data_IF_298437967513
#
_entry.id   IF_298437967513
#
_cell.length_a   1.000
_cell.length_b   1.000
_cell.length_c   1.000
_cell.angle_alpha   90.00
_cell.angle_beta   90.00
_cell.angle_gamma   90.00
#
_symmetry.space_group_name_H-M   'P 1'
#
loop_
_entity.id
_entity.type
_entity.pdbx_description
1 polymer ?
#
# COMPACT_ATOMS: atom_id res chain seq x y z
N UNK A 1 -22.36 -49.82 -36.36
CA UNK A 1 -20.83 -49.73 -35.17
C UNK A 1 -21.64 -48.52 -34.69
N UNK A 2 -22.26 -49.28 -33.92
CA UNK A 2 -23.38 -48.42 -33.04
C UNK A 2 -22.36 -47.85 -31.70
N UNK A 3 -22.25 -46.57 -31.41
CA UNK A 3 -21.66 -45.57 -30.81
C UNK A 3 -22.12 -45.91 -29.49
N UNK A 4 -21.57 -46.58 -28.20
CA UNK A 4 -21.79 -47.03 -27.03
C UNK A 4 -22.83 -45.31 -26.46
N UNK A 5 -23.91 -44.98 -26.09
CA UNK A 5 -24.40 -43.69 -25.54
C UNK A 5 -23.53 -43.90 -24.46
N UNK A 6 -23.41 -44.32 -23.80
CA UNK A 6 -22.86 -44.32 -22.11
C UNK A 6 -21.36 -43.95 -22.32
N UNK A 7 -20.61 -43.78 -23.15
CA UNK A 7 -19.30 -43.86 -23.55
C UNK A 7 -19.54 -42.32 -23.57
N UNK A 8 -20.30 -41.81 -24.65
CA UNK A 8 -20.40 -39.99 -24.90
C UNK A 8 -20.95 -39.29 -23.67
N UNK A 9 -21.92 -39.66 -22.75
CA UNK A 9 -22.40 -39.39 -21.45
C UNK A 9 -21.14 -39.31 -20.47
N UNK A 10 -20.01 -40.17 -20.58
CA UNK A 10 -18.84 -39.87 -19.77
C UNK A 10 -17.64 -38.39 -20.21
N UNK A 11 -17.66 -38.76 -21.38
CA UNK A 11 -16.92 -37.81 -21.92
C UNK A 11 -17.54 -36.05 -22.06
N UNK A 12 -18.72 -36.36 -21.84
CA UNK A 12 -19.45 -35.08 -21.34
C UNK A 12 -19.46 -34.53 -19.92
N UNK A 13 -19.41 -35.48 -19.15
CA UNK A 13 -19.44 -35.72 -17.34
C UNK A 13 -17.73 -35.07 -17.41
N UNK A 14 -16.92 -35.71 -17.96
CA UNK A 14 -15.70 -35.33 -17.67
C UNK A 14 -15.43 -33.74 -18.01
N UNK A 15 -15.69 -33.52 -19.56
CA UNK A 15 -15.46 -32.19 -19.89
C UNK A 15 -16.02 -31.08 -19.18
N UNK A 16 -17.50 -31.50 -18.36
CA UNK A 16 -18.03 -30.72 -17.29
C UNK A 16 -17.30 -30.45 -15.96
N UNK A 17 -16.43 -32.05 -15.71
CA UNK A 17 -15.18 -31.27 -14.58
C UNK A 17 -14.27 -30.96 -14.71
N UNK A 18 -14.28 -31.03 -16.23
CA UNK A 18 -12.41 -30.16 -16.64
C UNK A 18 -13.06 -28.65 -16.70
N UNK A 19 -13.92 -28.17 -16.81
CA UNK A 19 -14.70 -26.63 -16.91
C UNK A 19 -14.56 -26.44 -15.89
N UNK A 20 -15.28 -26.93 -14.13
CA UNK A 20 -15.50 -26.80 -13.46
C UNK A 20 -14.02 -26.43 -12.50
N UNK A 21 -12.87 -27.22 -12.87
CA UNK A 21 -11.61 -27.36 -12.35
C UNK A 21 -10.81 -26.08 -12.86
N UNK A 22 -11.13 -25.34 -13.56
CA UNK A 22 -10.20 -23.95 -14.05
C UNK A 22 -10.51 -22.91 -13.38
N UNK A 23 -11.45 -22.80 -12.52
CA UNK A 23 -11.96 -21.46 -12.06
C UNK A 23 -11.66 -21.92 -10.60
N UNK A 24 -10.20 -21.65 -9.97
CA UNK A 24 -9.47 -20.95 -9.29
C UNK A 24 -9.74 -19.81 -8.95
N UNK A 25 -10.99 -19.53 -8.39
CA UNK A 25 -11.30 -17.90 -7.78
C UNK A 25 -10.11 -17.62 -6.79
N UNK A 26 -9.33 -17.18 -7.58
CA UNK A 26 -8.16 -15.98 -6.65
C UNK A 26 -9.17 -15.33 -6.23
N UNK A 27 -9.60 -15.03 -5.16
CA UNK A 27 -10.43 -14.23 -4.22
C UNK A 27 -10.36 -12.94 -4.56
N UNK A 28 -10.99 -12.34 -5.65
CA UNK A 28 -11.35 -10.81 -5.35
C UNK A 28 -11.27 -9.83 -4.72
N UNK A 29 -10.16 -9.20 -4.25
CA UNK A 29 -10.28 -8.06 -3.26
C UNK A 29 -11.27 -6.88 -4.02
N UNK A 30 -11.50 -6.11 -2.58
CA UNK A 30 -13.00 -5.11 -2.57
C UNK A 30 -12.37 -3.80 -2.97
N UNK A 31 -10.94 -3.49 -2.78
CA UNK A 31 -10.26 -2.31 -2.90
C UNK A 31 -8.90 -2.04 -1.99
N UNK A 32 -8.10 -1.38 -2.13
CA UNK A 32 -6.88 -1.27 -1.90
C UNK A 32 -6.86 -0.13 -0.48
N UNK A 33 -5.70 -0.74 0.39
CA UNK A 33 -5.60 0.46 1.12
C UNK A 33 -3.86 1.17 0.28
N UNK A 34 -4.07 2.25 0.25
CA UNK A 34 -2.94 2.70 -0.21
C UNK A 34 -2.46 3.53 0.95
N UNK A 35 -0.87 3.03 1.21
CA UNK A 35 -0.46 3.53 2.40
C UNK A 35 0.94 4.35 2.12
N UNK A 36 1.28 5.62 2.91
CA UNK A 36 2.01 6.43 2.94
C UNK A 36 2.72 6.36 4.69
N UNK A 37 3.87 6.50 4.58
CA UNK A 37 4.67 6.76 5.50
C UNK A 37 5.68 8.30 5.62
N UNK A 38 5.52 8.90 7.49
CA UNK A 38 6.02 9.94 7.12
C UNK A 38 7.79 9.62 7.85
N UNK A 39 8.56 9.93 7.19
CA UNK A 39 10.31 9.31 7.57
C UNK A 39 11.08 9.52 8.63
N UNK A 40 10.82 10.96 9.31
CA UNK A 40 9.99 11.27 10.52
C UNK A 40 9.73 10.26 11.32
N UNK A 41 8.63 10.10 11.86
CA UNK A 41 8.56 8.82 12.69
C UNK A 41 8.87 7.93 12.41
N UNK A 42 9.30 7.25 11.41
CA UNK A 42 9.74 6.02 11.06
C UNK A 42 11.37 5.85 11.86
N UNK A 43 12.14 7.27 11.58
CA UNK A 43 13.57 7.53 12.17
C UNK A 43 13.50 7.77 13.19
N UNK A 44 12.72 8.65 14.02
CA UNK A 44 12.72 8.66 15.85
C UNK A 44 12.26 7.88 16.22
N UNK A 45 12.11 6.73 16.43
CA UNK A 45 11.95 5.28 17.22
C UNK A 45 12.85 4.63 17.99
N UNK A 46 12.41 4.33 19.09
CA UNK A 46 13.58 3.62 19.84
C UNK A 46 12.49 1.54 19.32
N UNK A 47 11.77 1.42 19.04
CA UNK A 47 11.55 0.49 18.74
C UNK A 47 12.59 -0.40 17.57
N UNK A 48 13.11 0.56 16.36
CA UNK A 48 13.48 -0.12 15.34
C UNK A 48 14.92 0.91 14.99
N UNK A 49 15.78 0.44 14.25
CA UNK A 49 16.75 1.06 13.83
C UNK A 49 16.26 1.80 12.32
N UNK A 50 16.80 2.77 11.79
CA UNK A 50 16.34 3.40 10.95
C UNK A 50 17.68 3.63 9.97
N UNK A 51 18.00 3.26 8.61
CA UNK A 51 19.10 3.65 7.62
C UNK A 51 18.15 4.38 6.45
N UNK A 52 19.01 5.04 5.95
CA UNK A 52 18.62 5.59 4.85
C UNK A 52 19.02 4.85 3.83
N UNK A 53 18.60 5.16 2.82
CA UNK A 53 18.94 4.49 1.11
C UNK A 53 20.18 4.70 0.75
N UNK A 54 20.65 3.93 0.12
CA UNK A 54 22.04 4.01 -0.53
C UNK A 54 21.97 5.10 -1.54
N UNK A 55 20.98 6.07 -2.09
CA UNK A 55 21.04 6.73 -2.61
C UNK A 55 20.61 8.41 -1.84
N UNK A 56 21.00 8.05 -0.38
CA UNK A 56 20.74 8.57 0.16
C UNK A 56 19.97 9.16 1.30
N UNK A 57 20.21 10.57 2.37
CA UNK A 57 18.37 10.59 3.11
C UNK A 57 17.13 11.12 2.32
N UNK A 58 16.32 10.32 2.14
CA UNK A 58 15.05 11.14 1.43
C UNK A 58 14.43 12.34 1.86
N UNK A 59 14.15 12.59 1.28
CA UNK A 59 13.25 14.11 1.27
C UNK A 59 12.17 13.98 2.01
N UNK A 60 12.40 15.28 2.94
CA UNK A 60 11.10 15.27 3.61
C UNK A 60 9.61 15.18 3.33
N UNK A 61 9.07 14.29 3.27
CA UNK A 61 7.81 13.76 2.43
C UNK A 61 7.57 12.80 2.90
N UNK A 62 5.98 12.11 2.82
CA UNK A 62 5.75 11.47 2.85
C UNK A 62 6.04 10.22 1.82
N UNK A 63 6.92 8.65 2.27
CA UNK A 63 7.08 7.83 1.10
C UNK A 63 6.31 6.84 1.38
N UNK A 64 5.81 5.82 0.18
CA UNK A 64 4.64 4.91 -0.12
C UNK A 64 5.21 3.80 0.91
N UNK A 65 4.45 3.42 1.51
CA UNK A 65 4.94 2.10 2.17
C UNK A 65 4.39 1.21 1.20
N UNK A 66 2.56 1.37 0.93
CA UNK A 66 2.46 0.09 -0.06
C UNK A 66 1.08 0.24 -0.54
N UNK A 67 0.44 -0.57 -1.49
CA UNK A 67 -0.85 -0.38 -1.71
C UNK A 67 -1.50 -2.00 -1.45
N UNK A 68 -2.32 -1.92 -0.87
CA UNK A 68 -2.69 -3.39 -0.37
C UNK A 68 -3.83 -3.68 -0.62
N UNK A 69 -4.49 -4.98 -1.18
CA UNK A 69 -5.57 -5.44 -1.54
C UNK A 69 -6.27 -5.45 -0.14
N UNK A 70 -7.75 -5.50 0.03
CA UNK A 70 -8.65 -5.49 1.41
C UNK A 70 -9.77 -5.89 1.00
N UNK A 71 -10.27 -6.39 2.04
CA UNK A 71 -11.67 -7.27 1.88
C UNK A 71 -12.88 -6.06 2.92
N UNK A 72 -13.87 -5.83 2.27
CA UNK A 72 -14.73 -5.15 3.14
C UNK A 72 -15.10 -5.12 4.59
N UNK A 73 -15.04 -6.68 4.97
CA UNK A 73 -14.91 -6.73 5.99
C UNK A 73 -13.66 -6.78 7.46
N UNK A 74 -12.36 -6.07 6.89
CA UNK A 74 -11.45 -5.94 6.85
C UNK A 74 -9.98 -6.99 7.60
N UNK A 75 -10.80 -7.91 6.82
CA UNK A 75 -9.67 -8.92 6.21
C UNK A 75 -8.63 -9.25 5.14
N UNK A 76 -7.49 -9.44 4.73
CA UNK A 76 -7.19 -9.12 3.29
C UNK A 76 -6.03 -10.49 2.81
N UNK A 77 -6.11 -10.53 1.36
CA UNK A 77 -5.48 -11.63 0.99
C UNK A 77 -4.13 -11.44 0.86
N UNK A 78 -3.23 -12.20 1.16
CA UNK A 78 -1.16 -12.08 1.12
C UNK A 78 -1.11 -13.10 0.46
N UNK A 79 0.33 -13.35 -0.10
CA UNK A 79 1.15 -13.99 -0.71
C UNK A 79 -0.01 -15.05 -1.99
N UNK A 80 -0.65 -14.33 -2.71
CA UNK A 80 -1.80 -15.16 -3.42
C UNK A 80 -1.24 -15.77 -4.93
N UNK A 81 0.23 -15.41 -4.87
CA UNK A 81 0.87 -15.87 -5.99
C UNK A 81 2.23 -15.96 -6.00
N UNK A 82 2.66 -17.34 -6.09
CA UNK A 82 4.29 -18.03 -5.22
C UNK A 82 4.84 -18.14 -6.33
N UNK A 83 4.62 -18.04 -7.74
CA UNK A 83 5.08 -18.24 -8.40
C UNK A 83 5.16 -16.67 -9.81
N UNK A 84 4.45 -16.07 -9.12
CA UNK A 84 4.88 -14.47 -9.64
C UNK A 84 5.73 -13.63 -8.53
N UNK A 85 6.91 -14.05 -8.96
CA UNK A 85 8.61 -13.49 -8.49
C UNK A 85 8.59 -12.16 -8.70
N UNK A 86 9.03 -11.36 -7.82
CA UNK A 86 9.12 -10.21 -8.34
C UNK A 86 10.05 -9.91 -8.98
N UNK A 87 10.41 -9.07 -10.16
CA UNK A 87 11.41 -8.85 -11.34
C UNK A 87 11.57 -7.39 -10.95
N UNK A 88 12.74 -7.01 -11.03
CA UNK A 88 13.79 -5.26 -10.72
C UNK A 88 13.80 -4.99 -12.57
N UNK A 89 13.54 -6.39 -13.70
CA UNK A 89 13.35 -5.91 -15.20
C UNK A 89 12.10 -5.44 -15.36
N UNK A 90 10.84 -5.66 -14.76
CA UNK A 90 9.83 -4.99 -15.31
C UNK A 90 9.41 -3.83 -14.80
N UNK A 91 9.86 -3.23 -13.65
CA UNK A 91 9.92 -2.15 -13.37
C UNK A 91 11.27 -0.91 -13.80
N UNK A 92 12.09 -1.05 -14.45
CA UNK A 92 13.30 -0.57 -15.12
C UNK A 92 13.22 0.94 -15.02
N UNK A 93 11.69 1.02 -15.91
CA UNK A 93 11.82 2.62 -15.96
C UNK A 93 11.07 3.09 -14.97
N UNK A 94 10.79 2.84 -13.56
CA UNK A 94 10.10 3.23 -12.63
C UNK A 94 11.16 3.45 -11.44
N UNK A 95 12.53 2.94 -11.60
CA UNK A 95 13.30 2.54 -10.73
C UNK A 95 13.90 4.34 -10.18
N UNK A 96 13.93 5.22 -11.16
CA UNK A 96 14.31 6.88 -10.50
C UNK A 96 12.98 7.06 -9.48
N UNK A 97 11.64 6.95 -9.82
CA UNK A 97 10.61 6.96 -9.20
C UNK A 97 10.67 6.46 -7.62
N UNK A 98 10.44 5.33 -7.95
CA UNK A 98 10.50 4.29 -6.39
C UNK A 98 11.57 4.23 -6.05
N UNK A 99 12.70 4.90 -6.00
CA UNK A 99 14.55 5.40 -5.38
C UNK A 99 13.58 6.30 -4.56
N UNK A 100 12.45 7.50 -4.95
CA UNK A 100 12.40 9.01 -4.51
C UNK A 100 11.29 8.55 -3.84
N UNK A 101 9.94 7.84 -4.32
CA UNK A 101 8.91 8.41 -3.72
C UNK A 101 8.53 7.18 -2.88
N UNK A 102 9.59 5.40 -3.01
CA UNK A 102 9.10 4.68 -2.12
C UNK A 102 10.55 4.15 -1.69
N UNK A 103 10.87 4.90 -0.52
CA UNK A 103 12.54 4.44 -0.37
C UNK A 103 12.25 3.03 1.21
N UNK A 104 13.07 2.09 1.28
CA UNK A 104 13.37 1.22 2.51
C UNK A 104 14.15 2.36 3.16
N UNK A 105 13.58 2.09 4.47
CA UNK A 105 14.38 3.17 5.76
C UNK A 105 14.91 2.07 6.73
N UNK A 106 15.02 0.81 6.24
CA UNK A 106 15.01 -0.91 7.02
C UNK A 106 16.31 -0.58 6.96
N UNK A 107 17.26 -1.24 8.35
CA UNK A 107 18.46 -1.39 8.29
C UNK A 107 18.92 -2.66 7.82
N UNK A 108 20.03 -3.30 7.28
CA UNK A 108 21.09 -2.36 7.05
C UNK A 108 20.26 -1.36 5.37
N UNK A 109 20.92 -0.16 5.12
CA UNK A 109 21.15 0.86 4.19
C UNK A 109 20.92 -0.37 2.76
N UNK A 110 19.51 -0.33 2.15
CA UNK A 110 19.77 -0.73 0.91
C UNK A 110 19.61 0.03 -0.38
N UNK A 111 19.02 -0.59 -1.11
CA UNK A 111 18.51 0.27 -2.67
C UNK A 111 17.25 0.28 -3.16
N UNK A 112 16.25 -0.69 -1.72
CA UNK A 112 14.96 -0.61 -2.08
C UNK A 112 14.45 -1.88 -2.74
N UNK A 113 15.25 -2.71 -3.28
CA UNK A 113 14.78 -3.87 -4.00
C UNK A 113 14.12 -4.95 -2.98
N UNK A 114 14.70 -5.03 -2.13
CA UNK A 114 14.45 -5.92 -0.97
C UNK A 114 12.61 -5.82 -0.44
N UNK A 115 12.41 -4.15 -0.33
CA UNK A 115 11.36 -4.34 0.07
C UNK A 115 10.11 -3.92 -0.79
N UNK A 116 10.37 -3.41 -2.18
CA UNK A 116 9.56 -3.93 -3.43
C UNK A 116 9.62 -5.03 -3.58
N UNK A 117 10.21 -6.05 -3.79
CA UNK A 117 10.20 -7.34 -3.78
C UNK A 117 8.71 -8.09 -2.53
N UNK A 118 9.23 -7.47 -1.50
CA UNK A 118 8.38 -7.72 -0.12
C UNK A 118 6.41 -7.70 -0.27
N UNK A 119 6.62 -6.44 -0.90
CA UNK A 119 5.36 -5.01 -0.99
C UNK A 119 5.00 -6.47 -2.30
N UNK A 120 5.45 -6.74 -3.61
CA UNK A 120 5.06 -7.21 -4.47
C UNK A 120 4.70 -8.38 -4.01
N UNK A 121 5.36 -9.38 -3.61
CA UNK A 121 5.04 -11.23 -3.18
C UNK A 121 3.95 -11.22 -2.10
N UNK A 122 3.71 -10.25 -1.30
CA UNK A 122 2.71 -10.14 -0.10
C UNK A 122 1.14 -9.30 -0.69
N UNK A 123 1.16 -8.56 -1.35
CA UNK A 123 0.75 -7.66 -1.57
C UNK A 123 -0.16 -7.77 -3.00
N UNK A 124 0.99 -7.44 -3.86
CA UNK A 124 0.88 -6.98 -4.85
C UNK A 124 0.76 -8.60 -6.52
N UNK A 125 0.58 -9.73 -5.35
CA UNK A 125 0.43 -10.88 -6.15
C UNK A 125 -1.18 -10.63 -5.94
N UNK A 126 -1.72 -10.57 -5.24
CA UNK A 126 -3.08 -10.06 -5.17
C UNK A 126 -3.96 -9.56 -5.48
N UNK A 127 -3.28 -8.97 -6.66
CA UNK A 127 -3.47 -7.66 -7.38
C UNK A 127 -3.82 -7.90 -8.67
N UNK A 128 -3.16 -9.06 -9.11
CA UNK A 128 -2.58 -9.27 -10.44
C UNK A 128 -3.75 -9.65 -12.02
N UNK A 129 -4.91 -10.07 -11.21
CA UNK A 129 -5.94 -10.27 -12.66
C UNK A 129 -6.32 -8.69 -12.99
N UNK A 130 -6.13 -7.08 -11.76
CA UNK A 130 -5.79 -5.97 -12.65
C UNK A 130 -5.14 -5.35 -12.47
N UNK A 131 -3.38 -5.46 -11.98
CA UNK A 131 -2.65 -4.93 -12.13
C UNK A 131 -1.34 -5.82 -12.33
N UNK A 132 -0.55 -5.89 -13.37
CA UNK A 132 0.68 -6.89 -13.10
C UNK A 132 1.87 -6.12 -12.45
N UNK A 133 3.02 -6.41 -12.47
CA UNK A 133 3.95 -5.46 -11.31
C UNK A 133 4.58 -4.11 -11.85
N UNK A 134 4.34 -4.19 -13.42
CA UNK A 134 4.59 -3.02 -13.16
C UNK A 134 3.59 -1.57 -13.20
N UNK A 135 2.03 -2.42 -13.78
CA UNK A 135 1.26 -1.59 -13.89
C UNK A 135 0.73 -1.15 -11.67
N UNK A 136 1.07 -2.09 -11.11
CA UNK A 136 1.13 -2.36 -9.68
C UNK A 136 2.23 -0.91 -8.93
N UNK A 137 3.30 -0.86 -9.23
CA UNK A 137 4.12 0.11 -8.78
C UNK A 137 3.65 1.79 -9.80
N UNK A 138 3.78 1.25 -10.91
CA UNK A 138 3.20 2.69 -11.51
C UNK A 138 1.59 3.35 -10.57
N UNK A 139 0.61 2.62 -10.49
CA UNK A 139 -0.18 2.76 -9.94
C UNK A 139 0.23 3.49 -8.78
N UNK A 140 0.85 3.08 -7.52
CA UNK A 140 1.23 3.20 -6.12
C UNK A 140 2.30 4.70 -6.61
N UNK A 141 3.02 5.24 -7.41
CA UNK A 141 3.31 6.14 -7.76
C UNK A 141 2.27 7.04 -8.88
N UNK A 142 2.02 6.81 -9.16
CA UNK A 142 0.41 8.08 -9.45
C UNK A 142 0.00 8.39 -8.46
N UNK A 143 -0.66 7.49 -7.91
CA UNK A 143 -1.44 7.79 -6.02
C UNK A 143 -0.65 8.66 -5.38
N UNK A 144 0.62 8.31 -5.30
CA UNK A 144 1.57 9.40 -4.61
C UNK A 144 1.64 10.74 -5.31
N UNK A 145 1.74 10.66 -6.28
CA UNK A 145 1.57 11.84 -6.54
C UNK A 145 0.30 12.80 -6.65
N UNK A 146 -0.74 11.94 -6.93
CA UNK A 146 -2.62 13.08 -6.92
C UNK A 146 -2.71 12.78 -5.42
N UNK A 147 -2.24 12.33 -4.22
CA UNK A 147 -2.59 12.43 -2.97
C UNK A 147 -1.77 13.76 -2.26
N UNK A 148 -0.22 13.68 -3.00
CA UNK A 148 0.33 14.90 -2.02
C UNK A 148 0.30 15.25 -1.00
N UNK A 149 -0.02 14.24 0.47
CA UNK A 149 -0.17 14.62 1.42
C UNK A 149 0.43 15.38 1.80
N UNK A 150 2.15 15.95 2.02
CA UNK A 150 2.65 16.70 2.52
C UNK A 150 2.39 18.42 2.32
N UNK A 151 1.89 18.52 0.96
CA UNK A 151 1.40 19.79 0.54
C UNK A 151 0.00 20.01 0.95
N UNK A 152 -0.91 19.06 1.09
CA UNK A 152 -2.04 18.97 1.71
C UNK A 152 -2.50 19.45 2.58
N UNK A 153 -1.21 18.92 3.52
CA UNK A 153 -1.46 19.20 5.10
C UNK A 153 -0.57 20.59 5.32
N UNK A 154 0.33 21.25 4.90
CA UNK A 154 0.99 22.02 4.40
C UNK A 154 -0.21 23.90 4.37
N UNK A 155 -1.28 23.63 3.77
CA UNK A 155 -2.29 24.15 2.82
C UNK A 155 -3.07 24.78 3.92
N UNK A 156 -3.25 23.68 5.23
CA UNK A 156 -4.01 23.84 6.43
C UNK A 156 -3.21 24.27 7.52
N UNK A 157 -2.02 24.86 7.12
CA UNK A 157 -1.30 25.19 8.50
C UNK A 157 -0.17 23.72 9.07
N UNK A 158 -0.48 22.92 8.73
CA UNK A 158 0.21 21.62 9.60
C UNK A 158 1.64 21.29 8.68
N UNK A 159 2.52 21.32 9.43
CA UNK A 159 4.06 21.43 9.38
C UNK A 159 4.65 20.27 9.76
N UNK A 160 5.45 19.21 9.38
CA UNK A 160 6.54 18.59 9.70
C UNK A 160 7.67 19.53 10.56
N UNK A 161 7.40 20.12 11.92
CA UNK A 161 7.82 20.99 12.95
C UNK A 161 8.39 20.56 13.94
N UNK A 162 7.73 19.43 14.53
CA UNK A 162 7.73 19.06 15.84
C UNK A 162 6.52 19.29 16.71
N UNK A 163 6.08 20.26 16.04
CA UNK A 163 4.95 20.18 16.81
C UNK A 163 3.65 19.52 16.54
N UNK A 164 2.53 19.79 17.70
CA UNK A 164 1.54 19.09 18.02
C UNK A 164 0.29 19.56 17.20
N UNK A 165 -0.45 19.25 16.43
CA UNK A 165 -2.09 19.11 15.79
C UNK A 165 -2.62 18.66 15.82
N UNK A 166 -4.24 18.46 16.69
CA UNK A 166 -5.35 17.76 16.76
C UNK A 166 -5.27 16.70 15.50
N UNK A 167 -5.70 15.29 15.61
CA UNK A 167 -5.82 14.20 14.98
C UNK A 167 -6.54 15.14 14.09
N UNK A 168 -8.03 15.06 14.54
CA UNK A 168 -9.33 15.87 13.75
C UNK A 168 -8.96 16.55 12.48
N UNK A 169 -7.63 17.99 13.19
CA UNK A 169 -7.41 18.64 12.44
C UNK A 169 -6.58 18.08 11.08
N UNK A 170 -5.83 17.23 11.13
CA UNK A 170 -5.11 16.03 10.26
C UNK A 170 -6.46 15.45 9.19
N UNK A 171 -7.17 15.06 10.03
CA UNK A 171 -8.19 14.00 9.07
C UNK A 171 -8.81 15.09 8.49
N UNK A 172 -9.39 15.90 8.88
CA UNK A 172 -10.16 17.28 7.91
C UNK A 172 -9.39 18.03 7.08
N UNK A 173 -7.93 18.13 7.34
CA UNK A 173 -7.19 19.07 6.15
C UNK A 173 -7.11 17.68 4.71
N UNK A 174 -6.99 16.99 4.98
CA UNK A 174 -6.67 15.70 4.15
C UNK A 174 -8.07 15.07 3.47
N UNK A 175 -9.31 15.61 4.10
CA UNK A 175 -10.65 15.10 4.02
C UNK A 175 -10.63 15.83 2.83
N UNK A 176 -10.20 17.45 3.30
CA UNK A 176 -10.63 18.65 2.27
C UNK A 176 -9.99 18.31 0.86
N UNK A 177 -8.38 17.95 1.31
CA UNK A 177 -7.74 17.95 -0.19
C UNK A 177 -7.86 17.04 -0.90
N UNK A 178 -8.16 16.04 -0.69
CA UNK A 178 -8.57 14.71 -1.54
C UNK A 178 -9.51 14.15 -1.89
N UNK A 179 -10.79 15.02 -0.78
CA UNK A 179 -12.22 14.26 -1.00
C UNK A 179 -12.79 12.63 -0.31
N UNK A 180 -11.77 12.60 0.61
CA UNK A 180 -11.89 11.03 1.43
C UNK A 180 -11.01 10.96 1.96
N UNK A 181 -12.18 10.92 3.65
CA UNK A 181 -11.81 10.37 5.07
C UNK A 181 -10.53 9.55 5.10
N UNK A 182 -9.17 9.59 5.53
CA UNK A 182 -8.08 8.68 5.61
C UNK A 182 -8.10 7.98 7.04
N UNK A 183 -7.27 7.18 7.21
CA UNK A 183 -6.98 6.70 8.27
C UNK A 183 -5.68 6.70 8.61
N UNK A 184 -5.61 7.18 10.01
CA UNK A 184 -4.56 7.94 10.64
C UNK A 184 -3.84 6.41 11.29
N UNK A 185 -2.89 6.50 11.08
CA UNK A 185 -1.55 5.31 11.93
C UNK A 185 -0.52 6.06 13.03
N UNK A 186 -0.47 6.05 14.59
CA UNK A 186 0.51 6.64 14.83
C UNK A 186 1.31 5.92 15.90
N UNK A 187 2.75 6.41 15.91
CA UNK A 187 3.63 5.51 16.72
C UNK A 187 4.24 6.24 17.83
N UNK A 188 4.87 5.95 18.61
CA UNK A 188 5.74 6.36 19.55
C UNK A 188 7.49 7.07 19.50
N UNK A 189 7.33 8.10 19.26
CA UNK A 189 8.84 8.80 19.36
C UNK A 189 9.92 8.03 20.36
N UNK A 190 11.13 8.70 20.57
CA UNK A 190 12.13 8.43 21.75
C UNK A 190 11.77 8.58 22.79
N UNK A 191 10.91 9.82 22.67
CA UNK A 191 10.27 10.37 24.20
C UNK A 191 8.70 9.66 24.75
N UNK A 192 8.26 8.96 23.63
CA UNK A 192 6.86 8.57 23.85
C UNK A 192 5.62 9.17 23.88
N UNK A 193 6.12 10.34 22.46
CA UNK A 193 5.10 11.00 21.94
C UNK A 193 4.34 10.31 20.80
N UNK A 194 2.65 10.55 20.70
CA UNK A 194 2.59 10.02 19.60
C UNK A 194 2.35 11.16 18.56
N UNK A 195 3.19 10.23 17.53
CA UNK A 195 3.61 11.19 15.88
C UNK A 195 3.15 10.41 15.03
N UNK A 196 2.33 11.05 14.05
CA UNK A 196 1.49 10.84 12.72
C UNK A 196 3.20 10.28 12.42
N UNK A 197 2.48 8.77 12.01
CA UNK A 197 3.28 7.31 11.12
C UNK A 197 2.72 6.94 9.90
N UNK A 198 1.74 7.12 9.60
CA UNK A 198 1.05 6.22 8.41
C UNK A 198 -0.27 6.92 8.14
N UNK A 199 -0.53 7.08 7.01
CA UNK A 199 -1.49 7.57 6.44
C UNK A 199 -2.32 6.35 5.29
N UNK A 200 -3.41 6.29 5.50
CA UNK A 200 -4.37 5.28 5.14
C UNK A 200 -5.06 5.54 3.76
N UNK A 201 -5.24 5.61 2.64
CA UNK A 201 -6.29 6.23 1.84
C UNK A 201 -6.91 5.34 0.54
N UNK A 202 -7.98 5.23 0.88
CA UNK A 202 -8.51 3.67 0.15
C UNK A 202 -8.27 4.26 -1.67
N UNK A 203 -8.64 2.87 -2.45
CA UNK A 203 -8.16 3.26 -4.00
C UNK A 203 -9.28 2.21 -4.06
N UNK A 204 -10.22 2.12 -5.55
CA UNK A 204 -10.76 1.56 -5.86
C UNK A 204 -9.87 0.42 -6.81
N UNK A 205 -10.74 -0.72 -7.00
CA UNK A 205 -9.84 -2.34 -7.82
C UNK A 205 -9.14 -1.54 -9.18
N UNK A 206 -9.24 -0.74 -9.70
CA UNK A 206 -8.52 -0.58 -10.69
C UNK A 206 -7.10 0.65 -10.26
N UNK A 207 -7.24 0.54 -9.00
CA UNK A 207 -6.34 1.15 -8.82
C UNK A 207 -5.46 2.52 -9.07
N UNK A 208 -6.81 3.22 -9.48
CA UNK A 208 -6.58 4.44 -10.15
C UNK A 208 -7.15 5.75 -9.29
N UNK A 209 -8.30 5.44 -8.58
CA UNK A 209 -8.97 6.74 -7.61
C UNK A 209 -9.26 6.19 -6.45
N UNK A 210 -9.20 7.43 -5.74
CA UNK A 210 -9.48 7.46 -4.21
C UNK A 210 -11.17 7.21 -4.02
N UNK A 211 -11.22 6.62 -3.12
CA UNK A 211 -12.68 6.35 -2.78
C UNK A 211 -12.81 6.27 -1.24
N UNK A 212 -14.51 6.45 -0.89
CA UNK A 212 -14.60 6.33 0.68
C UNK A 212 -13.89 5.22 1.26
N UNK A 213 -13.66 4.76 1.87
CA UNK A 213 -12.96 3.65 2.83
C UNK A 213 -13.92 2.92 3.22
N UNK A 214 -14.48 1.51 2.88
CA UNK A 214 -15.71 0.98 3.01
C UNK A 214 -15.11 0.97 5.26
N UNK A 215 -13.93 0.57 5.63
CA UNK A 215 -13.24 0.30 6.66
C UNK A 215 -12.27 0.87 7.02
N UNK A 216 -12.11 1.63 8.11
CA UNK A 216 -10.72 2.66 7.83
C UNK A 216 -10.03 1.71 9.12
N UNK A 217 -8.43 1.51 9.39
CA UNK A 217 -7.82 0.93 10.66
C UNK A 217 -7.89 1.65 11.59
N UNK A 218 -7.84 0.97 12.81
CA UNK A 218 -7.50 1.49 14.05
C UNK A 218 -6.20 2.27 14.43
N UNK A 219 -6.17 3.41 14.06
CA UNK A 219 -4.58 3.97 14.71
C UNK A 219 -5.04 4.08 15.89
N UNK A 220 -3.80 3.89 16.53
CA UNK A 220 -3.22 3.88 18.02
C UNK A 220 -3.20 5.56 18.08
N UNK A 221 -3.07 6.62 17.63
CA UNK A 221 -3.47 7.94 17.82
C UNK A 221 -3.81 8.68 19.25
N UNK A 222 -3.19 9.51 19.73
CA UNK A 222 -3.18 10.62 20.96
C UNK A 222 -4.39 11.51 19.55
N UNK A 223 -5.03 12.22 21.15
CA UNK A 223 -6.08 13.65 19.92
C UNK A 223 -5.10 14.36 20.28
N UNK A 224 -3.95 14.97 20.59
CA UNK A 224 -2.76 15.44 19.95
C UNK A 224 -1.75 14.42 19.37
N UNK A 225 -0.96 14.89 17.89
CA UNK A 225 -0.37 14.02 17.30
C UNK A 225 0.93 14.88 16.94
N UNK A 226 1.93 14.89 17.33
CA UNK A 226 2.96 15.38 16.73
C UNK A 226 3.80 15.14 15.26
N UNK A 227 3.84 16.20 14.58
CA UNK A 227 4.17 15.88 13.23
C UNK A 227 5.67 16.39 13.06
N UNK A 228 6.57 15.06 13.84
CA UNK A 228 7.93 15.44 13.58
C UNK A 228 8.71 16.13 12.55
N UNK A 229 9.86 16.58 12.90
CA UNK A 229 10.84 16.97 11.80
C UNK A 229 11.38 15.87 10.42
N UNK A 230 12.09 15.60 9.61
CA UNK A 230 12.72 14.35 9.33
C UNK A 230 14.02 15.19 9.04
#
# INVERSE_FOLDING_TARGET
MAYNSSILLIFKLLILQYLSVLCVSQDNFDFFYFVQQWPGAYCDTKQHRCCYPKTGKPAADFGIHGMWPNYNDGSWPSNCDPDSVFSVHEISDLMGRLQKEWPSLSCPSSNGNRFWSHEWEKHGTCSEQQLDQHDYFEAGLKLKEKANLLNVLRTAGIEPNDNFYSLEKIEDAITEGIGHAPGIECNKDSEGNSQLYQVYLCVDTSGSDFIDCPKLPRGRCATNVQFAKF
#
